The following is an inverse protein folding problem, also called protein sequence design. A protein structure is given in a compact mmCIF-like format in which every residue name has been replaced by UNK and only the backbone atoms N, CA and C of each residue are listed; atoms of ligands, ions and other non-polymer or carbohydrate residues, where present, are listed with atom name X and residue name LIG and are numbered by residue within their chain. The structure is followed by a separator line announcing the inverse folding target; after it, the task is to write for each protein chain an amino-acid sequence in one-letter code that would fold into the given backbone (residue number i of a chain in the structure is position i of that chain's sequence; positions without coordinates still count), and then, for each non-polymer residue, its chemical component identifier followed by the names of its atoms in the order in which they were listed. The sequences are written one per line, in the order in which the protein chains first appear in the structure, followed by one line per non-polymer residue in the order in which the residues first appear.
data_IF_984828060712
#
_entry.id   IF_984828060712
#
_cell.length_a   1.000
_cell.length_b   1.000
_cell.length_c   1.000
_cell.angle_alpha   90.00
_cell.angle_beta   90.00
_cell.angle_gamma   90.00
#
_symmetry.space_group_name_H-M   'P 1'
#
loop_
_entity.id
_entity.type
_entity.pdbx_description
1 polymer ?
#
# COMPACT_ATOMS: atom_id res chain seq x y z
N UNK A 1 3.40 4.76 18.59
CA UNK A 1 2.83 5.42 19.68
C UNK A 1 1.62 4.65 20.00
N UNK A 2 0.90 5.00 20.82
CA UNK A 2 -0.47 4.21 21.33
C UNK A 2 -1.34 5.57 20.77
N UNK A 3 -2.12 4.64 20.00
CA UNK A 3 -3.43 5.36 19.12
C UNK A 3 -4.35 5.99 20.08
N UNK A 4 -4.93 6.90 20.60
CA UNK A 4 -6.25 7.44 20.76
C UNK A 4 -7.43 6.71 21.06
N UNK A 5 -7.85 6.03 19.84
CA UNK A 5 -8.17 4.60 19.60
C UNK A 5 -7.70 3.21 20.71
N UNK A 6 -8.76 3.25 21.37
CA UNK A 6 -8.19 1.55 21.98
C UNK A 6 -9.69 1.30 22.23
N UNK A 7 -9.54 0.03 22.02
CA UNK A 7 -10.68 -1.13 22.46
C UNK A 7 -10.51 -2.40 23.34
N UNK A 8 -11.16 -3.06 23.80
CA UNK A 8 -11.29 -3.95 24.52
C UNK A 8 -10.29 -5.23 23.92
N UNK A 9 -9.73 -5.94 24.68
CA UNK A 9 -9.08 -7.24 23.76
C UNK A 9 -8.12 -6.60 22.59
N UNK A 10 -8.15 -5.32 22.50
CA UNK A 10 -7.23 -5.03 21.22
C UNK A 10 -6.14 -3.62 22.08
N UNK A 11 -4.90 -4.13 21.59
CA UNK A 11 -3.93 -2.75 21.81
C UNK A 11 -3.81 -2.02 20.36
N UNK A 12 -3.93 -1.02 20.12
CA UNK A 12 -3.84 -0.10 18.93
C UNK A 12 -3.01 0.98 19.09
N UNK A 13 -2.22 1.09 18.06
CA UNK A 13 -0.77 1.92 17.83
C UNK A 13 -0.91 2.92 16.30
N UNK A 14 -0.40 3.72 16.62
CA UNK A 14 -0.23 4.61 15.27
C UNK A 14 1.36 4.15 15.43
N UNK A 15 2.04 3.69 14.12
CA UNK A 15 3.25 3.16 13.58
C UNK A 15 3.45 4.15 12.59
N UNK A 16 4.81 4.74 12.55
CA UNK A 16 5.66 5.47 12.01
C UNK A 16 6.57 5.01 11.39
N UNK A 17 7.04 4.87 10.28
CA UNK A 17 8.38 4.79 9.51
C UNK A 17 9.05 5.63 8.62
N UNK A 18 10.21 5.71 8.60
CA UNK A 18 10.62 6.36 6.99
C UNK A 18 10.70 5.07 5.81
N UNK A 19 9.92 5.75 5.09
CA UNK A 19 9.54 5.46 3.11
C UNK A 19 11.24 5.93 2.93
N UNK A 20 10.77 5.62 1.52
CA UNK A 20 11.44 5.72 0.37
C UNK A 20 11.43 7.42 -0.05
N UNK A 21 13.02 7.97 0.28
CA UNK A 21 12.72 9.65 -0.11
C UNK A 21 13.25 10.30 1.55
N UNK A 22 12.67 9.78 2.39
CA UNK A 22 12.47 9.90 3.61
C UNK A 22 11.08 10.42 3.77
N UNK A 23 10.11 10.04 3.00
CA UNK A 23 8.42 10.29 4.02
C UNK A 23 8.39 9.49 5.24
N UNK A 24 7.37 10.15 5.73
CA UNK A 24 6.99 9.67 6.81
C UNK A 24 6.12 9.15 6.59
N UNK A 25 6.02 7.34 6.78
CA UNK A 25 4.49 6.63 6.46
C UNK A 25 4.20 6.41 7.91
N UNK A 26 2.85 6.19 7.92
CA UNK A 26 1.71 5.61 8.42
C UNK A 26 1.44 4.72 8.28
N UNK A 27 1.30 3.41 9.64
CA UNK A 27 0.31 2.65 9.35
C UNK A 27 -0.69 2.35 11.19
N UNK A 28 -1.85 1.99 10.72
CA UNK A 28 -2.73 1.68 11.85
C UNK A 28 -2.11 0.08 11.84
N UNK A 29 -1.62 -0.33 13.25
CA UNK A 29 -1.43 -1.20 13.88
C UNK A 29 -2.30 -1.28 14.99
N UNK A 30 -2.41 -2.97 15.09
CA UNK A 30 -3.03 -3.88 16.38
C UNK A 30 -2.91 -5.04 16.60
N UNK A 31 -2.60 -5.05 17.72
CA UNK A 31 -2.23 -6.78 18.62
C UNK A 31 -3.51 -6.65 19.27
N UNK A 32 -3.77 -8.32 19.42
CA UNK A 32 -4.35 -8.81 20.37
C UNK A 32 -3.96 -8.37 22.25
N UNK A 33 -5.12 -8.06 23.01
CA UNK A 33 -4.17 -7.44 24.43
C UNK A 33 -3.67 -8.82 25.34
N UNK A 34 -3.06 -8.86 25.63
CA UNK A 34 -2.61 -9.64 26.96
C UNK A 34 -1.67 -11.35 26.06
N UNK A 35 -1.48 -11.42 25.05
CA UNK A 35 -1.15 -12.40 24.23
C UNK A 35 0.18 -12.40 25.10
N UNK A 36 0.54 -14.05 25.30
CA UNK A 36 1.53 -14.68 25.66
C UNK A 36 2.32 -15.52 24.36
N UNK A 37 3.64 -14.91 23.86
CA UNK A 37 4.03 -15.41 22.99
C UNK A 37 4.02 -14.84 21.65
N UNK A 38 4.03 -15.64 20.27
CA UNK A 38 4.17 -14.85 18.77
C UNK A 38 2.77 -15.38 18.41
N UNK A 39 2.13 -14.18 17.57
CA UNK A 39 1.40 -14.26 16.88
C UNK A 39 1.07 -14.28 15.27
N UNK A 40 0.13 -14.60 14.47
CA UNK A 40 0.24 -14.25 13.03
C UNK A 40 0.05 -12.85 12.67
N UNK A 41 0.01 -11.93 11.61
CA UNK A 41 0.09 -11.15 11.17
C UNK A 41 -0.35 -10.91 9.69
N UNK A 42 -1.28 -9.82 9.89
CA UNK A 42 -1.83 -9.35 8.08
C UNK A 42 -1.51 -8.12 7.91
N UNK A 43 -1.27 -8.12 6.89
CA UNK A 43 -0.65 -6.65 6.46
C UNK A 43 -2.12 -5.76 5.28
N UNK A 44 -2.89 -5.33 5.56
CA UNK A 44 -4.00 -4.77 5.18
C UNK A 44 -3.55 -2.88 4.02
N UNK A 45 -3.77 -3.25 2.68
CA UNK A 45 -3.77 -2.00 1.91
C UNK A 45 -5.15 -2.02 1.23
N UNK A 46 -5.26 -0.22 1.33
CA UNK A 46 -6.24 0.17 0.81
C UNK A 46 -6.10 0.10 -0.51
N UNK A 47 -8.10 1.07 -1.03
CA UNK A 47 -8.05 1.16 -2.18
C UNK A 47 -7.53 2.42 -3.08
N UNK A 48 -7.06 2.96 -4.22
CA UNK A 48 -6.88 3.77 -4.74
C UNK A 48 -7.40 5.44 -4.11
N UNK A 49 -6.65 6.42 -3.81
CA UNK A 49 -6.70 7.38 -3.17
C UNK A 49 -7.61 7.45 -1.46
N UNK A 50 -7.22 6.34 -1.02
CA UNK A 50 -8.35 5.84 0.18
C UNK A 50 -7.06 5.94 1.49
N UNK A 51 -6.89 5.49 2.17
CA UNK A 51 -6.63 5.28 4.28
C UNK A 51 -6.55 3.84 4.46
N UNK A 52 -5.78 3.46 5.61
CA UNK A 52 -5.99 2.70 6.14
C UNK A 52 -7.40 2.59 6.86
N UNK A 53 -8.33 3.76 6.63
CA UNK A 53 -10.14 3.28 7.39
C UNK A 53 -9.87 3.04 8.90
N UNK A 54 -11.13 2.81 9.39
CA UNK A 54 -11.51 3.13 10.43
C UNK A 54 -10.36 1.41 11.64
N UNK A 55 -10.63 1.85 12.77
CA UNK A 55 -10.00 1.04 13.74
C UNK A 55 -10.91 -0.15 13.64
N UNK A 56 -12.59 -0.17 14.06
CA UNK A 56 -13.18 -1.21 14.10
C UNK A 56 -13.12 -1.81 13.22
N UNK A 57 -12.73 -1.89 12.02
CA UNK A 57 -13.14 -2.69 10.54
C UNK A 57 -11.66 -3.96 10.79
N UNK A 58 -10.93 -3.43 11.62
CA UNK A 58 -9.84 -4.37 12.18
C UNK A 58 -9.98 -5.25 13.29
N UNK A 59 -10.96 -4.86 13.73
CA UNK A 59 -10.64 -5.84 15.78
C UNK A 59 -11.26 -7.31 14.93
N UNK A 60 -12.03 -7.59 14.05
CA UNK A 60 -12.07 -8.93 13.57
C UNK A 60 -10.73 -9.83 13.51
N UNK A 61 -10.12 -9.35 13.29
CA UNK A 61 -9.00 -10.22 12.53
C UNK A 61 -8.10 -10.21 14.42
N UNK A 62 -7.88 -9.19 15.09
CA UNK A 62 -7.79 -8.98 16.19
C UNK A 62 -7.96 -9.67 16.96
N UNK A 63 -9.32 -10.00 17.27
CA UNK A 63 -10.03 -11.24 17.89
C UNK A 63 -10.22 -12.48 17.36
N UNK A 64 -9.88 -12.47 16.40
CA UNK A 64 -9.28 -14.10 16.04
C UNK A 64 -7.59 -14.43 15.80
N UNK A 65 -6.82 -13.58 17.33
CA UNK A 65 -5.78 -13.50 17.59
C UNK A 65 -4.32 -13.11 15.97
N UNK A 66 -4.74 -12.48 15.71
CA UNK A 66 -3.89 -11.47 14.18
C UNK A 66 -3.58 -10.46 14.62
N UNK A 67 -2.49 -9.84 14.96
CA UNK A 67 -1.95 -8.93 14.75
C UNK A 67 -2.13 -8.26 12.96
N UNK A 68 -2.94 -7.02 13.34
CA UNK A 68 -2.94 -6.23 11.63
C UNK A 68 -2.37 -4.88 11.64
N UNK A 69 -1.78 -4.67 10.58
CA UNK A 69 -0.72 -3.34 9.76
C UNK A 69 -1.92 -3.02 8.76
N UNK A 70 -2.01 -1.99 8.87
CA UNK A 70 -2.97 -1.18 7.59
C UNK A 70 -2.41 0.24 7.35
N UNK A 71 -2.20 -0.21 5.98
CA UNK A 71 -1.04 0.95 5.45
C UNK A 71 -1.21 2.53 5.12
N UNK A 72 -1.29 3.16 5.37
CA UNK A 72 -1.85 4.24 4.66
C UNK A 72 -0.53 5.09 3.65
N UNK A 73 -1.54 4.59 2.27
CA UNK A 73 -0.22 4.75 1.36
C UNK A 73 0.38 6.63 0.90
N UNK A 74 1.46 6.82 0.65
CA UNK A 74 1.83 8.22 0.58
C UNK A 74 0.93 9.14 -0.26
N UNK A 75 0.53 10.19 0.41
CA UNK A 75 0.04 11.03 -0.91
C UNK A 75 -1.61 10.60 -0.89
N UNK A 76 -1.58 9.95 -0.21
CA UNK A 76 -3.32 9.66 -0.59
C UNK A 76 -4.40 10.21 0.36
N UNK A 77 -5.42 9.24 0.88
CA UNK A 77 -6.31 9.76 1.78
C UNK A 77 -6.11 9.68 2.93
N UNK A 78 -4.81 9.13 3.76
CA UNK A 78 -4.40 9.04 5.05
C UNK A 78 -3.34 10.22 5.50
N UNK A 79 -3.01 9.64 6.42
CA UNK A 79 -1.66 10.92 7.29
C UNK A 79 -0.34 10.35 6.45
N UNK A 80 0.41 9.65 5.94
CA UNK A 80 1.57 9.46 5.07
C UNK A 80 1.73 10.82 4.62
N UNK A 81 3.17 10.84 4.54
CA UNK A 81 3.67 12.47 3.85
C UNK A 81 4.15 11.34 2.17
N UNK A 82 4.72 12.33 1.72
CA UNK A 82 4.78 12.15 0.37
C UNK A 82 5.58 13.51 0.24
N UNK A 83 7.29 13.54 -0.17
CA UNK A 83 7.84 14.51 0.06
C UNK A 83 8.97 14.06 -1.41
N UNK A 84 8.49 13.19 -2.18
CA UNK A 84 8.69 13.01 -3.77
C UNK A 84 8.89 14.60 -4.50
N UNK A 85 9.89 14.95 -4.80
CA UNK A 85 9.11 16.19 -5.76
C UNK A 85 9.15 15.58 -7.35
N UNK A 86 8.27 15.89 -7.78
CA UNK A 86 7.31 15.52 -8.87
C UNK A 86 7.56 16.16 -10.13
N UNK A 87 7.99 16.06 -11.06
CA UNK A 87 7.81 16.81 -12.31
C UNK A 87 6.39 16.19 -13.08
N UNK A 88 5.91 17.94 -13.92
CA UNK A 88 4.73 17.74 -14.76
C UNK A 88 3.40 17.74 -14.24
N UNK A 89 2.36 17.63 -14.75
CA UNK A 89 0.91 18.15 -14.46
C UNK A 89 0.71 16.62 -14.10
N UNK A 90 -0.35 16.64 -12.42
CA UNK A 90 -1.37 15.68 -11.81
C UNK A 90 -2.15 15.91 -11.64
N UNK A 91 -2.76 15.77 -12.11
CA UNK A 91 -4.67 16.42 -12.13
C UNK A 91 -4.93 15.29 -10.64
N UNK A 92 -5.47 14.20 -11.27
CA UNK A 92 -6.03 12.98 -10.18
C UNK A 92 -4.97 11.96 -10.00
N UNK A 93 -3.56 11.86 -10.89
CA UNK A 93 -2.96 10.78 -11.48
C UNK A 93 -1.61 10.56 -10.91
N UNK A 94 -1.77 9.31 -9.62
CA UNK A 94 -1.12 8.80 -8.80
C UNK A 94 -0.42 8.26 -9.61
N UNK A 95 -1.55 7.22 -10.85
CA UNK A 95 -0.25 6.11 -11.97
C UNK A 95 0.00 6.80 -12.69
N UNK A 96 -0.19 8.23 -13.13
CA UNK A 96 1.32 9.05 -14.36
C UNK A 96 2.07 9.62 -13.53
N UNK A 97 2.27 9.78 -12.29
CA UNK A 97 3.31 10.76 -11.67
C UNK A 97 4.50 10.06 -11.32
N UNK A 98 5.15 11.23 -11.98
CA UNK A 98 7.22 10.56 -12.12
C UNK A 98 7.11 10.06 -13.81
N UNK A 99 5.69 9.41 -14.45
CA UNK A 99 5.89 9.03 -15.86
C UNK A 99 6.75 9.71 -17.08
N UNK A 100 6.97 11.49 -16.53
CA UNK A 100 7.82 12.07 -17.52
C UNK A 100 9.34 12.40 -16.84
N UNK A 101 9.43 11.97 -15.71
CA UNK A 101 10.88 11.69 -15.33
C UNK A 101 11.85 11.02 -15.93
N UNK A 102 13.09 11.15 -16.34
CA UNK A 102 13.98 10.36 -17.24
C UNK A 102 14.34 9.14 -16.03
N UNK A 103 14.17 9.30 -15.17
CA UNK A 103 14.60 8.36 -13.74
C UNK A 103 13.63 7.54 -13.06
N UNK A 104 13.28 6.18 -13.41
CA UNK A 104 12.20 5.43 -13.23
C UNK A 104 12.28 5.20 -11.78
N UNK A 105 13.10 6.09 -10.40
CA UNK A 105 13.01 5.74 -9.47
C UNK A 105 12.12 6.72 -9.15
N UNK A 106 11.70 7.86 -9.64
CA UNK A 106 10.82 8.96 -9.47
C UNK A 106 9.46 8.47 -9.84
N UNK A 107 9.66 7.25 -10.37
CA UNK A 107 7.71 6.94 -9.95
C UNK A 107 7.26 6.71 -8.90
N UNK A 108 6.17 7.27 -8.36
CA UNK A 108 5.32 7.32 -7.56
C UNK A 108 4.96 5.77 -6.89
N UNK A 109 4.52 5.27 -7.67
CA UNK A 109 3.90 3.73 -6.91
C UNK A 109 5.14 2.52 -7.33
N UNK A 110 6.32 3.23 -7.46
CA UNK A 110 7.25 2.76 -6.94
C UNK A 110 7.91 2.59 -5.72
N UNK A 111 7.88 4.05 -5.29
CA UNK A 111 7.75 4.55 -3.65
C UNK A 111 6.96 3.54 -3.05
N UNK A 112 5.43 3.34 -3.32
CA UNK A 112 4.42 2.79 -2.22
C UNK A 112 5.19 1.48 -2.67
N UNK A 113 4.86 0.70 -3.44
CA UNK A 113 5.76 -0.70 -3.27
C UNK A 113 6.36 -1.12 -2.61
N UNK A 114 7.68 -0.07 -2.46
CA UNK A 114 8.65 -0.07 -1.59
C UNK A 114 8.30 -0.36 -0.05
N UNK A 115 7.43 0.74 0.46
CA UNK A 115 6.71 1.37 1.23
C UNK A 115 6.00 -0.42 1.76
N UNK A 116 5.59 -1.03 1.15
CA UNK A 116 4.66 -1.95 1.61
C UNK A 116 6.06 -3.67 2.21
N UNK A 117 6.37 -3.34 1.46
CA UNK A 117 8.03 -3.99 1.41
C UNK A 117 8.45 -3.94 3.06
N UNK A 118 8.73 -2.86 2.94
CA UNK A 118 9.56 -1.57 4.20
C UNK A 118 8.10 -2.17 5.56
N UNK A 119 6.85 -2.17 5.58
CA UNK A 119 6.13 -2.66 6.34
C UNK A 119 5.69 -3.76 7.07
N UNK A 120 6.32 -4.45 5.69
CA UNK A 120 6.29 -6.13 6.01
C UNK A 120 7.42 -6.76 6.89
N UNK A 121 8.37 -6.22 6.28
CA UNK A 121 9.90 -6.05 7.25
C UNK A 121 9.69 -5.66 8.82
N UNK A 122 9.33 -4.28 9.28
CA UNK A 122 8.64 -4.00 10.29
C UNK A 122 8.23 -4.82 11.00
N UNK A 123 6.82 -5.16 10.49
CA UNK A 123 5.72 -5.94 11.34
C UNK A 123 6.42 -7.75 11.34
N UNK A 124 7.37 -8.13 10.57
CA UNK A 124 7.96 -9.38 10.80
C UNK A 124 8.83 -9.40 12.24
N UNK A 125 9.43 -8.21 12.30
CA UNK A 125 10.70 -7.72 13.26
C UNK A 125 10.33 -7.52 14.48
N UNK A 126 8.80 -7.58 14.81
CA UNK A 126 8.17 -7.15 16.15
C UNK A 126 8.09 -8.02 16.98
N UNK A 127 8.33 -8.33 17.97
CA UNK A 127 9.15 -9.26 18.93
C UNK A 127 7.89 -10.54 19.21
N UNK A 128 6.58 -10.29 19.01
CA UNK A 128 4.71 -10.70 19.36
C UNK A 128 4.28 -11.28 17.93
N UNK A 129 4.90 -10.66 17.10
CA UNK A 129 4.69 -11.46 15.71
C UNK A 129 4.91 -12.70 15.14
N UNK A 130 4.62 -13.92 15.19
CA UNK A 130 5.45 -14.77 14.09
C UNK A 130 5.64 -14.52 12.51
N UNK A 131 6.93 -14.39 12.27
CA UNK A 131 7.45 -14.35 11.28
C UNK A 131 7.32 -14.81 9.75
N UNK A 132 6.63 -16.42 10.35
CA UNK A 132 6.44 -17.29 9.11
C UNK A 132 5.14 -17.07 8.89
N UNK A 133 3.97 -16.55 9.74
CA UNK A 133 2.83 -16.38 9.57
C UNK A 133 2.44 -15.08 9.41
N UNK A 134 3.24 -14.17 8.52
CA UNK A 134 2.30 -13.02 8.03
C UNK A 134 1.92 -13.40 6.42
N UNK A 135 0.75 -12.79 6.28
CA UNK A 135 0.14 -12.91 4.80
C UNK A 135 0.10 -10.88 4.99
N UNK A 136 -0.71 -10.85 3.23
CA UNK A 136 -1.27 -9.93 2.61
C UNK A 136 -2.73 -9.41 1.99
N UNK A 137 -3.10 -8.89 2.23
CA UNK A 137 -4.42 -8.52 1.80
C UNK A 137 -5.09 -7.26 1.21
N UNK A 138 -5.96 -7.08 0.21
CA UNK A 138 -6.40 -5.93 -0.19
C UNK A 138 -7.11 -5.71 -1.40
N UNK A 139 -8.08 -5.16 -1.46
CA UNK A 139 -9.20 -5.11 -2.88
C UNK A 139 -8.44 -3.92 -4.02
N UNK A 140 -8.73 -4.49 -5.00
CA UNK A 140 -8.35 -2.76 -6.21
C UNK A 140 -6.75 -2.66 -5.81
N UNK A 141 -6.84 -1.52 -5.72
CA UNK A 141 -5.17 -0.84 -5.72
C UNK A 141 -4.27 -1.51 -4.44
N UNK A 142 -5.30 -2.07 -3.25
CA UNK A 142 -4.81 -2.75 -2.54
C UNK A 142 -4.07 -4.30 -2.81
N UNK A 143 -5.45 -5.03 -3.42
CA UNK A 143 -4.73 -6.08 -4.16
C UNK A 143 -3.69 -5.75 -5.43
N UNK A 144 -3.09 -5.57 -5.95
CA UNK A 144 -1.97 -4.76 -6.73
C UNK A 144 -0.50 -4.73 -5.34
N UNK A 145 -1.24 -3.48 -4.99
CA UNK A 145 0.09 -3.95 -3.35
C UNK A 145 0.62 -5.13 -2.55
N UNK A 146 -0.86 -6.40 -2.40
CA UNK A 146 -0.53 -7.58 -2.03
C UNK A 146 -0.02 -7.95 -2.73
N UNK A 147 0.20 -7.60 -4.18
CA UNK A 147 1.01 -8.87 -5.42
C UNK A 147 2.55 -8.44 -5.01
N UNK A 148 2.65 -7.35 -5.27
CA UNK A 148 3.87 -5.71 -5.04
C UNK A 148 4.25 -6.32 -3.87
N UNK A 149 4.03 -6.61 -2.38
CA UNK A 149 4.97 -6.62 -1.35
C UNK A 149 4.86 -8.07 -1.23
N UNK A 150 4.58 -9.33 -1.71
CA UNK A 150 5.03 -10.27 -2.06
C UNK A 150 5.95 -10.83 -2.40
N UNK A 151 6.00 -10.07 -4.02
CA UNK A 151 7.09 -9.85 -4.84
C UNK A 151 8.49 -9.53 -4.18
N UNK A 152 8.18 -8.37 -3.64
CA UNK A 152 9.28 -7.39 -2.73
C UNK A 152 9.83 -8.35 -1.72
N UNK A 153 9.05 -8.68 -1.05
CA UNK A 153 9.57 -9.70 0.49
C UNK A 153 8.74 -10.82 0.20
N UNK A 154 9.66 -12.02 -0.20
CA UNK A 154 9.17 -13.18 -0.68
C UNK A 154 8.71 -14.42 0.51
N UNK A 155 9.01 -13.75 2.15
CA UNK A 155 8.45 -14.52 3.02
C UNK A 155 6.82 -14.24 3.70
N UNK A 156 6.24 -13.13 2.64
CA UNK A 156 4.99 -12.85 2.23
C UNK A 156 4.30 -13.78 1.34
N UNK A 157 3.81 -15.30 1.93
CA UNK A 157 3.81 -16.50 0.97
C UNK A 157 1.63 -16.97 1.55
N UNK A 158 1.65 -15.74 1.90
CA UNK A 158 -0.14 -15.95 2.08
C UNK A 158 -0.69 -14.53 1.59
N UNK A 159 -1.45 -14.94 0.50
CA UNK A 159 -1.82 -13.79 -0.27
C UNK A 159 -3.32 -13.73 -0.01
N UNK A 160 -4.33 -12.88 -0.24
CA UNK A 160 -5.31 -12.23 -0.30
C UNK A 160 -5.76 -10.66 -1.72
N UNK A 161 -5.27 -10.77 -2.62
CA UNK A 161 -5.79 -9.77 -3.68
C UNK A 161 -6.91 -10.33 -4.18
N UNK A 162 -7.61 -8.91 -4.19
CA UNK A 162 -9.18 -8.52 -4.26
C UNK A 162 -9.14 -8.41 -5.64
N UNK A 163 -9.54 -8.36 -6.99
CA UNK A 163 -9.58 -7.95 -8.41
C UNK A 163 -8.53 -6.34 -8.35
N UNK A 164 -7.05 -7.25 -8.57
CA UNK A 164 -5.99 -6.14 -8.41
C UNK A 164 -6.04 -5.04 -9.66
N UNK A 165 -5.83 -4.22 -8.85
CA UNK A 165 -5.57 -2.88 -9.98
C UNK A 165 -3.91 -2.89 -10.10
N UNK A 166 -3.35 -1.95 -10.66
CA UNK A 166 -2.17 -1.88 -10.76
C UNK A 166 -1.09 -2.79 -11.46
N UNK A 167 -2.12 -3.92 -12.03
CA UNK A 167 -2.15 -5.18 -12.67
C UNK A 167 -2.14 -4.96 -14.25
N UNK A 168 -1.27 -5.61 -14.75
CA UNK A 168 -1.41 -5.83 -16.11
C UNK A 168 -2.00 -4.80 -17.14
N UNK A 169 -1.58 -3.78 -17.42
CA UNK A 169 -1.63 -2.49 -18.00
C UNK A 169 -1.57 -2.55 -19.38
N UNK A 170 -1.03 -3.89 -20.10
CA UNK A 170 -0.84 -3.68 -21.05
C UNK A 170 -2.08 -4.43 -21.88
N UNK A 171 -2.94 -5.09 -20.77
CA UNK A 171 -4.26 -5.58 -21.18
C UNK A 171 -5.18 -4.61 -21.30
N UNK A 172 -5.27 -3.68 -19.92
CA UNK A 172 -5.83 -2.48 -19.62
C UNK A 172 -5.94 -2.04 -21.61
N UNK A 173 -4.40 -1.05 -21.73
CA UNK A 173 -4.37 -0.18 -22.94
C UNK A 173 -5.21 -1.34 -24.06
N UNK A 174 -4.84 -2.17 -24.40
CA UNK A 174 -5.04 -3.16 -25.18
C UNK A 174 -6.83 -3.26 -25.67
N UNK A 175 -8.04 -3.48 -24.40
CA UNK A 175 -8.95 -3.33 -24.10
C UNK A 175 -9.27 -1.99 -24.48
N UNK A 176 -8.80 -0.95 -24.93
CA UNK A 176 -9.43 0.72 -24.91
C UNK A 176 -9.90 1.11 -23.44
N UNK A 177 -10.08 0.60 -22.68
CA UNK A 177 -10.24 1.04 -21.17
C UNK A 177 -10.07 2.62 -20.48
N UNK A 178 -10.83 3.26 -21.13
CA UNK A 178 -10.42 4.54 -20.54
C UNK A 178 -10.95 5.37 -18.72
N UNK A 179 -11.68 4.39 -18.31
CA UNK A 179 -12.15 4.61 -17.11
C UNK A 179 -11.42 5.20 -15.88
N UNK A 180 -11.93 6.23 -15.34
CA UNK A 180 -11.25 6.57 -13.86
C UNK A 180 -9.57 6.72 -14.11
N UNK A 181 -9.02 6.16 -12.97
CA UNK A 181 -7.92 6.41 -13.11
C UNK A 181 -7.18 5.74 -14.32
N UNK A 182 -7.21 4.56 -15.27
CA UNK A 182 -6.90 4.34 -16.56
C UNK A 182 -6.67 5.18 -17.54
N UNK A 183 -7.84 6.36 -17.39
CA UNK A 183 -8.20 7.50 -18.48
C UNK A 183 -6.74 8.44 -18.09
N UNK A 184 -6.17 8.17 -17.28
CA UNK A 184 -4.88 9.45 -16.86
C UNK A 184 -4.00 8.89 -17.61
N UNK A 185 -3.55 7.36 -18.05
CA UNK A 185 -2.61 7.04 -18.81
C UNK A 185 -2.33 7.30 -20.15
N UNK A 186 -3.93 7.24 -20.94
CA UNK A 186 -4.36 7.43 -21.91
C UNK A 186 -3.90 8.86 -22.40
N UNK A 187 -4.36 10.01 -21.25
CA UNK A 187 -4.41 11.36 -21.53
C UNK A 187 -2.87 11.54 -21.55
N UNK A 188 -2.19 11.40 -20.36
CA UNK A 188 -0.96 11.24 -20.33
C UNK A 188 0.09 10.72 -22.06
N UNK A 189 -0.36 9.86 -22.43
CA UNK A 189 0.61 9.45 -23.45
C UNK A 189 -0.23 10.30 -25.09
N UNK A 190 -1.47 10.49 -24.96
CA UNK A 190 -2.06 11.69 -25.85
C UNK A 190 -1.38 12.69 -25.98
N UNK A 191 -0.59 13.62 -24.90
CA UNK A 191 0.13 14.43 -24.50
C UNK A 191 1.53 14.32 -25.01
N UNK A 192 2.35 13.96 -24.15
CA UNK A 192 3.73 13.06 -24.36
C UNK A 192 4.31 12.23 -25.19
N UNK A 193 3.29 11.26 -26.28
CA UNK A 193 3.31 10.31 -26.74
C UNK A 193 2.00 10.36 -28.22
N UNK A 194 1.66 11.89 -28.83
CA UNK A 194 0.94 11.76 -30.17
C UNK A 194 0.83 10.78 -31.04
N UNK A 195 2.35 10.36 -31.40
CA UNK A 195 2.64 9.48 -32.59
C UNK A 195 2.53 7.90 -32.10
N UNK A 196 2.57 7.39 -30.74
CA UNK A 196 2.32 6.31 -30.62
C UNK A 196 3.67 5.33 -30.35
N UNK A 197 5.15 6.40 -30.27
CA UNK A 197 6.07 5.82 -30.43
C UNK A 197 6.57 5.01 -29.04
N UNK A 198 5.99 5.31 -28.01
CA UNK A 198 6.57 4.70 -26.97
C UNK A 198 5.51 3.73 -26.12
N UNK A 199 4.86 3.53 -26.58
CA UNK A 199 3.09 2.84 -26.20
C UNK A 199 4.04 1.12 -25.82
#
# INVERSE_FOLDING_TARGET
VPAAFQAPGAECFDLYFTGVGGSRVHAKFLKPAGVAGKVPAVLQFHGYSGSAGDWTGKLGYVLAGFCVAALDCRGQGGTSEDLTAYRGPTKDGLIIRGLDDPDPDQLHFRGVFLDTAALARIVMGLPYVDADRVGAMGGSQGGGLTLACAALEPRINRLAPVYPFLSDYKRVWDMDLDQRAYAELRDFFRRHDPRHERE
#
